data_IF_751232432007
#
_entry.id   IF_751232432007
#
_cell.length_a   1.000
_cell.length_b   1.000
_cell.length_c   1.000
_cell.angle_alpha   90.00
_cell.angle_beta   90.00
_cell.angle_gamma   90.00
#
_symmetry.space_group_name_H-M   'P 1'
#
loop_
_entity.id
_entity.type
_entity.pdbx_description
1 polymer ?
#
# COMPACT_ATOMS: atom_id res chain seq x y z
N UNK A 1 6.32 -16.80 -1.30
CA UNK A 1 7.28 -15.69 -0.76
C UNK A 1 8.14 -15.52 0.12
N UNK A 2 7.80 -15.50 1.78
CA UNK A 2 8.80 -15.25 2.82
C UNK A 2 10.06 -16.12 2.64
N UNK A 3 10.30 -17.19 2.33
CA UNK A 3 11.17 -18.48 1.51
C UNK A 3 11.71 -17.78 0.79
N UNK A 4 11.46 -17.19 -0.37
CA UNK A 4 12.10 -16.60 -1.38
C UNK A 4 13.32 -15.73 -0.65
N UNK A 5 12.48 -14.55 -0.48
CA UNK A 5 13.16 -13.79 0.29
C UNK A 5 13.92 -14.01 2.03
N UNK A 6 13.83 -14.74 3.23
CA UNK A 6 15.30 -15.71 3.54
C UNK A 6 16.17 -15.89 2.73
N UNK A 7 16.01 -16.67 1.85
CA UNK A 7 17.20 -17.18 0.65
C UNK A 7 18.29 -16.07 0.68
N UNK A 8 17.42 -14.48 -0.07
CA UNK A 8 18.38 -13.68 -0.10
C UNK A 8 18.79 -13.28 0.90
N UNK A 9 18.05 -13.34 1.74
CA UNK A 9 18.50 -12.47 3.29
C UNK A 9 18.89 -13.35 4.28
N UNK A 10 19.37 -14.28 4.57
CA UNK A 10 19.77 -15.47 5.74
C UNK A 10 19.28 -14.97 6.85
N UNK A 11 19.84 -13.63 7.43
CA UNK A 11 19.69 -12.92 9.24
C UNK A 11 18.49 -12.79 9.02
N UNK A 12 16.88 -12.77 8.08
CA UNK A 12 15.53 -12.51 7.98
C UNK A 12 15.12 -13.39 8.80
N UNK A 13 15.07 -13.36 10.33
CA UNK A 13 13.70 -14.17 11.21
C UNK A 13 12.53 -13.50 10.77
N UNK A 14 11.60 -14.39 10.78
CA UNK A 14 10.19 -14.22 10.97
C UNK A 14 9.28 -14.90 11.41
N UNK A 15 8.27 -14.57 12.15
CA UNK A 15 7.36 -15.89 12.68
C UNK A 15 6.07 -15.52 11.99
N UNK A 16 6.00 -16.28 10.41
CA UNK A 16 4.78 -16.31 9.93
C UNK A 16 3.26 -16.19 9.85
N UNK A 17 3.29 -17.02 10.98
CA UNK A 17 1.90 -17.04 11.49
C UNK A 17 1.05 -16.31 11.94
N UNK A 18 2.15 -15.69 13.18
CA UNK A 18 1.86 -14.43 14.30
C UNK A 18 1.53 -13.50 13.08
N UNK A 19 2.46 -12.75 12.49
CA UNK A 19 2.22 -11.98 11.16
C UNK A 19 0.95 -12.12 10.04
N UNK A 20 0.19 -13.78 9.85
CA UNK A 20 -0.65 -13.72 9.20
C UNK A 20 -1.85 -13.50 9.44
N UNK A 21 -1.85 -13.83 10.91
CA UNK A 21 -2.61 -13.78 12.16
C UNK A 21 -3.30 -12.26 12.26
N UNK A 22 -2.19 -11.42 12.32
CA UNK A 22 -2.47 -9.98 12.49
C UNK A 22 -3.11 -9.69 11.20
N UNK A 23 -2.65 -9.65 9.51
CA UNK A 23 -3.10 -9.52 8.38
C UNK A 23 -4.39 -9.70 8.10
N UNK A 24 -4.93 -11.00 8.88
CA UNK A 24 -6.48 -11.52 8.37
C UNK A 24 -7.11 -10.46 9.49
N UNK A 25 -6.47 -9.94 10.82
CA UNK A 25 -7.65 -8.95 11.51
C UNK A 25 -7.49 -7.65 10.74
N UNK A 26 -6.68 -7.64 9.83
CA UNK A 26 -6.52 -5.90 9.49
C UNK A 26 -7.77 -6.14 8.58
N UNK A 27 -7.11 -7.26 7.52
CA UNK A 27 -8.78 -7.56 6.46
C UNK A 27 -9.68 -7.15 6.53
N UNK A 28 -10.02 -8.02 7.76
CA UNK A 28 -11.79 -8.09 8.43
C UNK A 28 -11.79 -6.51 9.09
N UNK A 29 -10.97 -5.60 9.72
CA UNK A 29 -10.93 -4.55 10.07
C UNK A 29 -11.27 -3.48 8.64
N UNK A 30 -10.58 -3.49 7.41
CA UNK A 30 -10.48 -2.87 6.19
C UNK A 30 -11.78 -2.99 5.46
N UNK A 31 -12.37 -4.25 5.74
CA UNK A 31 -13.72 -5.05 5.21
C UNK A 31 -15.00 -4.23 5.88
N UNK A 32 -15.22 -3.73 7.30
CA UNK A 32 -16.13 -3.71 7.81
C UNK A 32 -16.17 -1.64 8.14
N UNK A 33 -14.87 -1.17 7.60
CA UNK A 33 -15.32 0.23 7.24
C UNK A 33 -15.29 0.35 5.65
N UNK A 34 -15.61 -0.35 5.22
CA UNK A 34 -15.72 -0.19 3.85
C UNK A 34 -14.47 0.77 3.15
N UNK A 35 -13.05 0.76 3.33
CA UNK A 35 -12.48 1.26 2.69
C UNK A 35 -11.58 1.12 1.64
N UNK A 36 -11.45 -0.48 1.14
CA UNK A 36 -11.13 -0.88 0.32
C UNK A 36 -12.30 -1.06 -0.98
N UNK A 37 -11.92 -0.23 -1.90
CA UNK A 37 -12.68 -0.38 -3.45
C UNK A 37 -11.76 -0.46 -4.79
N UNK A 38 -12.50 -0.04 -5.49
CA UNK A 38 -12.05 0.73 -6.67
C UNK A 38 -11.82 2.47 -7.09
N UNK A 39 -10.80 2.38 -6.89
CA UNK A 39 -10.13 3.71 -7.00
C UNK A 39 -10.49 4.26 -7.75
N UNK A 40 -10.16 4.05 -9.10
CA UNK A 40 -10.27 4.26 -10.35
C UNK A 40 -11.50 4.46 -10.60
N UNK A 41 -12.52 4.50 -10.39
CA UNK A 41 -13.94 4.46 -10.35
C UNK A 41 -14.59 5.89 -9.78
N UNK A 42 -14.22 5.64 -8.56
CA UNK A 42 -14.31 6.84 -7.78
C UNK A 42 -13.83 7.81 -7.92
N UNK A 43 -12.45 8.05 -8.49
CA UNK A 43 -11.88 9.04 -8.55
C UNK A 43 -12.41 9.83 -9.89
N UNK A 44 -12.64 8.66 -11.40
CA UNK A 44 -13.45 9.72 -12.27
C UNK A 44 -14.98 10.10 -12.24
N UNK A 45 -15.46 9.38 -10.88
CA UNK A 45 -16.83 9.54 -10.57
C UNK A 45 -16.68 11.13 -10.24
N UNK A 46 -15.74 11.37 -9.41
CA UNK A 46 -15.64 12.66 -8.84
C UNK A 46 -15.40 13.66 -9.30
N UNK A 47 -14.49 13.20 -10.71
CA UNK A 47 -13.98 14.23 -11.16
C UNK A 47 -15.04 14.79 -12.24
N UNK A 48 -16.23 13.25 -12.78
CA UNK A 48 -17.16 13.68 -13.45
C UNK A 48 -18.22 14.84 -12.86
N UNK A 49 -18.36 14.73 -11.22
CA UNK A 49 -19.03 15.78 -10.44
C UNK A 49 -18.49 16.79 -10.28
N UNK A 50 -17.23 17.23 -10.41
CA UNK A 50 -16.57 18.73 -10.42
C UNK A 50 -16.18 19.26 -9.23
N UNK A 51 -16.18 17.50 -8.46
CA UNK A 51 -15.49 17.70 -7.18
C UNK A 51 -13.76 18.58 -7.39
N UNK A 52 -13.39 19.20 -6.64
CA UNK A 52 -11.94 19.34 -5.99
C UNK A 52 -11.11 18.26 -5.30
N UNK A 53 -10.01 17.90 -5.83
CA UNK A 53 -9.43 16.73 -5.42
C UNK A 53 -7.91 17.22 -4.81
N UNK A 54 -7.28 16.91 -3.74
CA UNK A 54 -6.42 17.46 -2.98
C UNK A 54 -5.54 16.21 -3.41
N UNK A 55 -3.91 16.23 -4.22
CA UNK A 55 -3.16 15.04 -4.18
C UNK A 55 -1.83 15.31 -3.13
N UNK A 56 -1.40 14.99 -2.00
CA UNK A 56 -0.46 14.65 -1.40
C UNK A 56 0.48 14.10 -1.54
N UNK A 57 1.51 14.42 -2.45
CA UNK A 57 2.81 14.05 -2.53
C UNK A 57 3.49 13.49 -1.33
N UNK A 58 4.13 12.23 -1.17
CA UNK A 58 4.78 11.74 -0.09
C UNK A 58 6.02 12.24 -0.29
N UNK A 59 6.94 12.03 -1.14
CA UNK A 59 8.26 12.62 -1.08
C UNK A 59 8.87 13.09 -1.92
N UNK A 60 10.40 14.15 -1.80
CA UNK A 60 10.81 14.75 -2.75
C UNK A 60 11.39 14.78 -3.58
N UNK A 61 11.42 15.51 -5.13
CA UNK A 61 11.77 15.26 -6.05
C UNK A 61 13.40 14.34 -6.19
N UNK A 62 14.20 14.88 -5.50
CA UNK A 62 15.26 14.27 -5.42
C UNK A 62 15.24 12.46 -5.14
N UNK A 63 14.19 12.40 -4.93
CA UNK A 63 14.51 10.87 -4.14
C UNK A 63 13.32 10.17 -5.44
N UNK A 64 12.97 10.91 -6.49
CA UNK A 64 11.95 10.43 -7.54
C UNK A 64 13.32 9.22 -7.90
N UNK A 65 12.54 7.82 -8.14
CA UNK A 65 13.25 6.84 -9.17
C UNK A 65 13.96 6.66 -10.14
N UNK A 66 13.19 8.00 -10.84
CA UNK A 66 13.95 7.90 -12.42
C UNK A 66 14.86 9.29 -12.19
N UNK A 67 14.72 10.34 -11.56
CA UNK A 67 15.30 11.75 -11.55
C UNK A 67 16.18 12.12 -10.67
N UNK A 68 15.95 11.31 -9.81
CA UNK A 68 16.63 11.57 -8.31
C UNK A 68 17.50 11.22 -8.59
N UNK A 69 18.99 12.05 -7.33
CA UNK A 69 19.94 11.83 -7.31
C UNK A 69 20.35 10.85 -6.23
N UNK A 70 20.90 9.41 -6.83
CA UNK A 70 21.14 8.52 -6.11
C UNK A 70 22.90 8.90 -5.39
#
# INVERSE_FOLDING_TARGET
>A
LVHHYQKQYPALTLDVELELSKFKKHADRLNEMGLVGDTIEALDDMRRQGKSVLVEGANGAMLDIDFGII
#
